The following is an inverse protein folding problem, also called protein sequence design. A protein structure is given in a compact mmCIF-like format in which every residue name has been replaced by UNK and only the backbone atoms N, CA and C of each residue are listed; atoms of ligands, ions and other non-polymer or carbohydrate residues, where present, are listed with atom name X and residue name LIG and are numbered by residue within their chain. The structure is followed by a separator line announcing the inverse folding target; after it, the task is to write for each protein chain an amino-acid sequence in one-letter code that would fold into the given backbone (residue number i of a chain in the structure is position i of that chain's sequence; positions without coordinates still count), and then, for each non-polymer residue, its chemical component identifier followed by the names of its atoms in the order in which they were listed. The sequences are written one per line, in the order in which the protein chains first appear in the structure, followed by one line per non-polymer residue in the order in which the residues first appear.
data_IF_774254098702
#
_entry.id   IF_774254098702
#
_cell.length_a   1.000
_cell.length_b   1.000
_cell.length_c   1.000
_cell.angle_alpha   90.00
_cell.angle_beta   90.00
_cell.angle_gamma   90.00
#
_symmetry.space_group_name_H-M   'P 1'
#
loop_
_entity.id
_entity.type
_entity.pdbx_description
1 polymer ?
#
# COMPACT_ATOMS: atom_id res chain seq x y z
N UNK A 1 44.99 -12.16 -13.99
CA UNK A 1 43.67 -11.58 -14.20
C UNK A 1 42.54 -12.08 -14.52
N UNK A 2 42.25 -13.27 -14.25
CA UNK A 2 40.47 -13.12 -14.79
C UNK A 2 40.27 -14.67 -14.31
N UNK A 3 41.00 -15.20 -12.82
CA UNK A 3 40.27 -15.98 -12.14
C UNK A 3 39.37 -15.59 -11.22
N UNK A 4 39.29 -14.26 -11.35
CA UNK A 4 38.18 -13.94 -10.31
C UNK A 4 36.54 -13.62 -10.96
N UNK A 5 36.66 -13.81 -12.70
CA UNK A 5 35.29 -13.62 -13.05
C UNK A 5 34.53 -14.95 -13.27
N UNK A 6 34.91 -15.90 -13.10
CA UNK A 6 34.19 -16.93 -13.23
C UNK A 6 33.80 -17.15 -11.78
N UNK A 7 34.19 -17.08 -10.48
CA UNK A 7 33.41 -16.91 -8.98
C UNK A 7 31.81 -16.20 -9.14
N UNK A 8 31.91 -15.17 -9.63
CA UNK A 8 31.02 -14.39 -9.79
C UNK A 8 29.77 -14.90 -10.19
N UNK A 9 30.46 -15.73 -11.50
CA UNK A 9 29.05 -16.39 -12.01
C UNK A 9 29.06 -17.69 -11.68
N UNK A 10 29.86 -18.40 -10.30
CA UNK A 10 29.04 -19.28 -10.13
C UNK A 10 27.73 -19.21 -8.95
N UNK A 11 26.66 -19.31 -9.73
CA UNK A 11 25.39 -19.89 -9.81
C UNK A 11 24.70 -19.29 -7.75
N UNK A 12 24.08 -18.39 -7.25
CA UNK A 12 23.44 -18.19 -6.24
C UNK A 12 22.94 -19.79 -6.03
N UNK A 13 23.43 -19.88 -5.03
CA UNK A 13 22.48 -21.62 -4.71
C UNK A 13 21.04 -20.90 -4.99
N UNK A 14 19.91 -21.92 -5.52
CA UNK A 14 18.78 -21.76 -5.53
C UNK A 14 17.93 -22.11 -4.02
N UNK A 15 18.70 -22.11 -3.14
CA UNK A 15 18.01 -22.28 -1.62
C UNK A 15 17.63 -21.14 -0.95
N UNK A 16 17.31 -19.80 -1.46
CA UNK A 16 16.40 -18.80 -0.97
C UNK A 16 15.77 -18.19 -1.77
N UNK A 17 14.64 -19.19 -2.46
CA UNK A 17 13.62 -18.90 -2.98
C UNK A 17 12.84 -19.41 -1.60
N UNK A 18 12.73 -18.07 -1.06
CA UNK A 18 11.43 -18.02 -0.27
C UNK A 18 9.98 -19.11 -0.36
N UNK A 19 10.45 -20.01 1.21
CA UNK A 19 9.47 -21.12 0.99
C UNK A 19 8.07 -20.29 1.34
N UNK A 20 7.25 -20.36 -0.11
CA UNK A 20 6.20 -20.37 -0.44
C UNK A 20 5.07 -20.77 -0.06
N UNK A 21 5.36 -21.30 1.33
CA UNK A 21 3.93 -22.26 2.16
C UNK A 21 3.28 -21.31 2.55
N UNK A 22 2.30 -19.81 2.22
CA UNK A 22 1.80 -19.01 2.46
C UNK A 22 0.80 -18.51 1.45
N UNK A 23 0.87 -19.51 0.35
CA UNK A 23 0.00 -18.82 -0.66
C UNK A 23 -1.41 -18.74 -0.60
N UNK A 24 -1.87 -20.19 0.22
CA UNK A 24 -3.38 -20.25 0.48
C UNK A 24 -3.87 -19.32 2.00
N UNK A 25 -3.14 -18.89 2.52
CA UNK A 25 -3.26 -18.33 3.39
C UNK A 25 -3.24 -16.14 2.94
N UNK A 26 -2.36 -16.10 2.12
CA UNK A 26 -2.25 -14.96 1.35
C UNK A 26 -3.71 -14.77 0.28
N UNK A 27 -3.95 -16.03 -0.51
CA UNK A 27 -5.05 -16.07 -1.08
C UNK A 27 -6.68 -15.86 -0.08
N UNK A 28 -6.64 -16.31 1.15
CA UNK A 28 -7.81 -16.56 1.91
C UNK A 28 -7.71 -14.62 2.86
N UNK A 29 -5.87 -14.05 2.77
CA UNK A 29 -6.73 -12.50 3.59
C UNK A 29 -6.64 -11.45 2.08
N UNK A 30 -6.25 -11.96 0.83
CA UNK A 30 -6.47 -11.26 -0.22
C UNK A 30 -8.20 -11.11 -0.36
N UNK A 31 -8.98 -12.21 -0.41
CA UNK A 31 -10.50 -12.22 -0.74
C UNK A 31 -11.17 -11.63 0.44
N UNK A 32 -10.80 -11.83 2.17
CA UNK A 32 -10.80 -11.14 3.09
C UNK A 32 -10.89 -10.04 3.20
N UNK A 33 -9.54 -8.61 2.49
CA UNK A 33 -9.58 -7.81 2.38
C UNK A 33 -10.20 -7.23 1.18
N UNK A 34 -10.86 -7.62 -0.08
CA UNK A 34 -11.70 -7.63 -0.46
C UNK A 34 -13.11 -7.53 0.17
N UNK A 35 -13.48 -8.63 0.49
CA UNK A 35 -14.61 -8.37 1.09
C UNK A 35 -15.10 -7.68 2.02
N UNK A 36 -14.25 -7.41 3.28
CA UNK A 36 -13.96 -6.40 3.55
C UNK A 36 -14.20 -4.61 3.67
N UNK A 37 -13.39 -4.72 2.10
CA UNK A 37 -14.08 -3.36 1.28
C UNK A 37 -15.05 -3.21 0.86
N UNK A 38 -15.39 -3.96 -0.12
CA UNK A 38 -17.14 -4.02 -0.36
C UNK A 38 -17.91 -3.52 1.11
N UNK A 39 -17.83 -4.38 1.97
CA UNK A 39 -18.31 -4.66 3.22
C UNK A 39 -18.79 -2.95 3.79
N UNK A 40 -17.15 -2.24 3.88
CA UNK A 40 -17.27 -0.73 4.05
C UNK A 40 -18.00 0.42 3.28
N UNK A 41 -17.98 -0.01 2.16
CA UNK A 41 -18.50 0.72 1.17
C UNK A 41 -19.49 0.52 1.16
N UNK A 42 -20.42 -0.34 1.30
CA UNK A 42 -22.32 -0.75 1.65
C UNK A 42 -22.70 -0.30 2.57
N UNK A 43 -21.48 -0.24 3.71
CA UNK A 43 -22.14 0.25 5.28
C UNK A 43 -21.85 1.87 5.03
N UNK A 44 -21.26 2.20 4.72
CA UNK A 44 -21.04 4.38 4.23
C UNK A 44 -22.13 4.22 3.61
N UNK A 45 -22.54 3.38 2.33
CA UNK A 45 -23.79 4.14 1.30
C UNK A 45 -24.80 3.89 2.06
N UNK A 46 -25.10 3.13 2.48
CA UNK A 46 -26.81 2.69 3.11
C UNK A 46 -26.96 2.60 4.66
N UNK A 47 -25.79 2.83 5.19
CA UNK A 47 -26.31 3.14 6.76
C UNK A 47 -26.11 5.11 7.36
N UNK A 48 -25.13 6.13 6.54
CA UNK A 48 -25.36 6.95 6.46
C UNK A 48 -26.74 7.69 6.07
N UNK A 49 -27.32 8.32 7.39
CA UNK A 49 -28.88 8.73 7.32
C UNK A 49 -28.84 10.03 6.60
N UNK A 50 -29.60 10.57 5.48
CA UNK A 50 -29.65 11.50 4.97
C UNK A 50 -29.81 12.87 5.41
N UNK A 51 -29.08 13.70 6.49
CA UNK A 51 -28.98 15.12 7.03
C UNK A 51 -29.99 15.84 6.28
N UNK A 52 -30.78 16.63 6.60
CA UNK A 52 -32.17 17.23 5.66
C UNK A 52 -31.22 18.43 4.69
N UNK A 53 -30.06 19.12 5.36
CA UNK A 53 -29.38 20.09 4.64
C UNK A 53 -28.67 19.91 3.11
N UNK A 54 -27.28 18.78 3.76
CA UNK A 54 -26.05 18.63 2.28
C UNK A 54 -26.59 16.97 1.63
N UNK A 55 -27.38 16.49 2.11
CA UNK A 55 -27.80 15.85 1.11
C UNK A 55 -26.84 14.10 0.83
N UNK A 56 -26.74 14.41 -0.19
CA UNK A 56 -25.33 13.58 -0.98
C UNK A 56 -24.37 13.75 -0.90
N UNK A 57 -23.84 15.35 -0.42
CA UNK A 57 -22.61 15.91 -0.74
C UNK A 57 -21.84 14.98 0.96
N UNK A 58 -22.46 15.15 1.94
CA UNK A 58 -22.10 14.54 2.95
C UNK A 58 -21.68 12.92 3.22
N UNK A 59 -22.26 12.38 2.47
CA UNK A 59 -21.92 10.82 1.96
C UNK A 59 -20.45 11.14 1.22
N UNK A 60 -20.48 11.58 0.41
CA UNK A 60 -19.20 11.77 -0.29
C UNK A 60 -17.94 12.14 0.58
N UNK A 61 -18.43 13.44 1.77
CA UNK A 61 -17.06 13.79 2.62
C UNK A 61 -16.73 12.44 3.62
N UNK A 62 -17.91 11.53 4.51
CA UNK A 62 -16.84 10.38 4.72
C UNK A 62 -16.15 9.44 4.03
N UNK A 63 -16.28 9.31 2.82
CA UNK A 63 -14.88 8.47 2.10
C UNK A 63 -13.76 9.59 1.94
N UNK A 64 -14.26 10.99 1.09
CA UNK A 64 -12.89 11.76 1.48
C UNK A 64 -11.88 11.88 2.33
N UNK A 65 -12.88 12.40 3.71
CA UNK A 65 -11.97 12.39 4.33
C UNK A 65 -10.94 10.92 5.30
N UNK A 66 -11.85 9.64 4.96
CA UNK A 66 -10.99 8.46 5.14
C UNK A 66 -10.03 8.24 3.91
N UNK A 67 -10.14 8.84 2.62
CA UNK A 67 -8.91 8.76 1.94
C UNK A 67 -8.07 9.86 1.81
N UNK A 68 -7.96 11.07 2.64
CA UNK A 68 -7.47 12.28 2.82
C UNK A 68 -6.35 11.39 3.90
N UNK A 69 -7.27 10.70 5.15
CA UNK A 69 -6.27 10.36 5.88
C UNK A 69 -5.21 9.13 5.39
N UNK A 70 -5.16 8.14 4.87
CA UNK A 70 -4.61 6.90 3.97
C UNK A 70 -3.50 7.97 3.22
N UNK A 71 -3.68 8.66 2.39
CA UNK A 71 -3.37 9.38 1.88
C UNK A 71 -1.94 10.38 2.74
N UNK A 72 -2.58 11.10 3.33
CA UNK A 72 -1.30 11.42 4.69
C UNK A 72 -0.37 10.80 5.46
N UNK A 73 -0.75 9.35 5.68
CA UNK A 73 -0.44 8.04 6.12
C UNK A 73 0.53 7.24 5.30
N UNK A 74 0.31 7.62 4.14
CA UNK A 74 1.14 6.58 3.07
C UNK A 74 2.49 7.81 2.56
N UNK A 75 2.07 9.22 2.28
CA UNK A 75 3.39 10.14 2.30
C UNK A 75 3.86 9.76 3.85
N UNK A 76 3.58 10.24 4.93
CA UNK A 76 4.30 10.25 6.49
C UNK A 76 5.62 8.44 6.05
N UNK A 77 4.79 7.84 5.98
CA UNK A 77 5.17 6.32 5.55
C UNK A 77 6.76 6.56 4.44
N UNK A 78 6.48 6.93 3.51
CA UNK A 78 7.31 7.50 2.29
C UNK A 78 8.23 8.39 2.74
N UNK A 79 8.19 9.43 3.68
CA UNK A 79 9.48 10.11 4.19
C UNK A 79 9.80 9.68 5.20
N UNK A 80 9.59 8.99 6.24
CA UNK A 80 10.45 7.95 7.55
C UNK A 80 11.21 6.80 6.45
N UNK A 81 10.61 6.37 5.57
CA UNK A 81 11.56 4.65 4.74
C UNK A 81 12.71 5.60 3.77
N UNK A 82 12.44 7.01 3.18
CA UNK A 82 12.76 8.14 2.58
C UNK A 82 14.47 8.04 3.81
N UNK A 83 13.95 8.82 4.80
CA UNK A 83 15.26 9.44 5.77
C UNK A 83 16.19 8.05 5.88
N UNK A 84 14.90 7.00 6.29
CA UNK A 84 15.73 5.78 6.57
C UNK A 84 16.65 5.07 5.67
N UNK A 85 16.56 5.23 4.53
CA UNK A 85 17.34 4.75 3.15
C UNK A 85 18.74 6.32 3.03
N UNK A 86 18.39 7.48 3.30
CA UNK A 86 19.39 8.05 3.67
C UNK A 86 21.03 7.42 4.65
N UNK A 87 19.80 7.47 5.89
CA UNK A 87 20.79 6.73 6.94
C UNK A 87 21.58 5.17 6.71
N UNK A 88 20.97 4.82 6.38
CA UNK A 88 21.60 3.04 6.08
C UNK A 88 21.95 3.07 4.53
N UNK A 89 21.58 3.37 3.93
CA UNK A 89 21.84 3.18 2.32
C UNK A 89 21.57 2.15 1.71
N UNK A 90 20.53 1.12 2.33
CA UNK A 90 20.22 0.08 2.10
C UNK A 90 19.18 -0.01 0.67
N UNK A 91 18.85 -0.41 -0.09
CA UNK A 91 18.05 -0.54 -1.38
C UNK A 91 16.58 -0.99 -1.03
N UNK A 92 16.77 -1.94 -0.27
CA UNK A 92 15.37 -2.25 0.42
C UNK A 92 14.59 -1.10 1.07
N UNK A 93 15.20 -0.53 1.92
CA UNK A 93 14.26 0.79 1.84
C UNK A 93 13.63 1.73 0.91
N UNK A 94 14.61 2.27 0.02
CA UNK A 94 13.84 2.43 -1.01
C UNK A 94 13.01 2.10 -2.06
N UNK A 95 13.10 1.00 -2.00
CA UNK A 95 11.79 0.18 -2.35
C UNK A 95 10.52 0.08 -1.70
N UNK A 96 10.84 0.12 -0.07
CA UNK A 96 9.50 0.72 0.35
C UNK A 96 9.06 1.97 0.17
N UNK A 97 9.95 3.10 0.08
CA UNK A 97 9.18 4.46 0.07
C UNK A 97 8.79 4.50 -1.26
N UNK A 98 9.16 3.98 -2.21
CA UNK A 98 8.59 3.67 -3.69
C UNK A 98 6.90 2.99 -3.54
N UNK A 99 6.99 1.74 -3.27
CA UNK A 99 5.80 1.26 -2.56
C UNK A 99 4.94 1.99 -2.37
N UNK A 100 5.43 2.61 -1.43
CA UNK A 100 4.11 3.42 -0.40
C UNK A 100 4.03 4.67 -0.82
N UNK A 101 4.79 5.14 -2.07
CA UNK A 101 5.03 6.52 -2.46
C UNK A 101 3.79 6.14 -3.83
N UNK A 102 3.29 5.24 -4.83
CA UNK A 102 2.66 5.09 -5.55
C UNK A 102 1.21 4.47 -4.81
N UNK A 103 1.50 4.34 -3.82
CA UNK A 103 -0.14 4.07 -2.35
C UNK A 103 -0.88 5.87 -2.47
N UNK A 104 0.34 6.10 -2.00
CA UNK A 104 0.19 7.48 -1.55
C UNK A 104 -0.67 8.41 -2.73
N UNK A 105 0.27 8.29 -3.99
CA UNK A 105 -0.68 8.99 -4.80
C UNK A 105 -1.65 8.65 -5.44
N UNK A 106 -2.71 7.17 -5.84
CA UNK A 106 -3.78 6.36 -5.77
C UNK A 106 -4.88 7.20 -5.02
N UNK A 107 -4.73 6.95 -3.69
CA UNK A 107 -5.32 8.08 -2.63
C UNK A 107 -5.31 9.40 -2.51
N UNK A 108 -4.17 10.37 -3.13
CA UNK A 108 -4.35 11.54 -3.37
C UNK A 108 -4.94 11.78 -4.84
N UNK A 109 -5.46 10.93 -6.00
CA UNK A 109 -6.41 11.13 -6.63
C UNK A 109 -7.71 10.63 -6.85
N UNK A 110 -7.52 9.86 -6.00
CA UNK A 110 -9.27 9.80 -4.92
C UNK A 110 -9.70 10.98 -4.64
N UNK A 111 -9.11 11.92 -3.20
CA UNK A 111 -9.23 12.53 -2.39
C UNK A 111 -9.71 14.20 -2.99
N UNK A 112 -8.80 14.28 -4.78
CA UNK A 112 -8.86 15.31 -5.34
C UNK A 112 -10.09 14.88 -6.36
N UNK A 113 -10.51 13.56 -6.45
CA UNK A 113 -11.74 13.25 -7.39
C UNK A 113 -13.54 12.98 -6.48
N UNK A 114 -13.10 12.88 -5.54
CA UNK A 114 -14.56 13.08 -4.02
C UNK A 114 -14.76 14.22 -4.04
#
# INVERSE_FOLDING_TARGET
MSMNLEREKAVLPPSQLTDTKSVNLGKVLFGATIISMFTALYFIFIFADEEKTMRAAQKIFYYHVSSAWLAFLAFFVTFVFSILFLIKRKRIYDTYAYVSAEIGVVFTIIVLTT
#
